data_IF_944635785960
#
_entry.id   IF_944635785960
#
_cell.length_a   1.000
_cell.length_b   1.000
_cell.length_c   1.000
_cell.angle_alpha   90.00
_cell.angle_beta   90.00
_cell.angle_gamma   90.00
#
_symmetry.space_group_name_H-M   'P 1'
#
loop_
_entity.id
_entity.type
_entity.pdbx_description
1 polymer ?
#
# COMPACT_ATOMS: atom_id res chain seq x y z
N UNK A 1 -28.01 28.34 37.19
CA UNK A 1 -27.34 27.13 37.59
C UNK A 1 -26.61 26.38 36.87
N UNK A 2 -27.05 26.28 35.20
CA UNK A 2 -26.73 25.09 34.30
C UNK A 2 -24.87 25.73 34.22
N UNK A 3 -24.82 26.77 33.88
CA UNK A 3 -23.72 27.57 33.55
C UNK A 3 -22.38 27.27 34.30
N UNK A 4 -22.58 27.48 35.57
CA UNK A 4 -22.08 27.39 36.34
C UNK A 4 -21.10 25.67 36.75
N UNK A 5 -21.91 25.17 36.69
CA UNK A 5 -22.04 23.28 36.84
C UNK A 5 -21.02 23.29 35.67
N UNK A 6 -21.30 24.02 33.89
CA UNK A 6 -20.49 23.22 33.46
C UNK A 6 -19.17 23.87 33.49
N UNK A 7 -19.01 25.24 33.83
CA UNK A 7 -17.62 25.44 34.08
C UNK A 7 -16.74 24.75 34.99
N UNK A 8 -17.59 24.55 36.01
CA UNK A 8 -16.43 23.82 37.23
C UNK A 8 -16.13 22.24 37.03
N UNK A 9 -17.34 21.75 35.63
CA UNK A 9 -16.88 20.22 35.63
C UNK A 9 -15.50 20.81 34.52
N UNK A 10 -15.64 21.66 33.41
CA UNK A 10 -14.12 21.78 32.72
C UNK A 10 -12.94 22.37 33.03
N UNK A 11 -13.06 22.60 34.62
CA UNK A 11 -12.13 23.27 34.66
C UNK A 11 -11.20 22.32 35.66
N UNK A 12 -12.04 21.52 36.44
CA UNK A 12 -11.38 19.96 37.06
C UNK A 12 -11.13 19.22 36.13
N UNK A 13 -11.57 19.07 35.15
CA UNK A 13 -10.44 18.17 34.29
C UNK A 13 -9.11 18.17 33.22
N UNK A 14 -9.22 20.04 33.57
CA UNK A 14 -8.25 20.62 32.95
C UNK A 14 -6.84 20.87 34.07
N UNK A 15 -7.70 20.56 35.31
CA UNK A 15 -6.65 20.24 36.50
C UNK A 15 -6.15 18.92 36.37
N UNK A 16 -7.08 17.81 36.34
CA UNK A 16 -6.51 16.93 36.62
C UNK A 16 -5.18 16.30 35.33
N UNK A 17 -5.88 16.77 34.57
CA UNK A 17 -4.77 16.59 33.15
C UNK A 17 -3.49 17.58 33.72
N UNK A 18 -3.40 18.52 34.14
CA UNK A 18 -1.97 19.22 34.80
C UNK A 18 -1.38 18.58 35.99
N UNK A 19 -2.44 17.73 36.86
CA UNK A 19 -2.01 17.48 38.28
C UNK A 19 -1.42 15.49 38.05
N UNK A 20 -1.53 15.24 36.84
CA UNK A 20 -1.41 14.21 36.88
C UNK A 20 0.39 14.30 36.23
N UNK A 21 0.46 15.50 35.61
CA UNK A 21 1.73 15.56 34.83
C UNK A 21 3.25 15.50 36.22
N UNK A 22 2.68 15.97 37.63
CA UNK A 22 3.84 16.22 38.46
C UNK A 22 3.93 14.88 38.96
N UNK A 23 3.68 13.27 39.00
CA UNK A 23 4.32 12.64 39.07
C UNK A 23 4.41 11.44 38.35
N UNK A 24 4.37 11.64 37.20
CA UNK A 24 4.79 11.04 35.95
C UNK A 24 6.18 11.64 35.12
N UNK A 25 7.26 12.03 35.78
CA UNK A 25 8.03 12.10 35.43
C UNK A 25 9.04 11.69 33.92
N UNK A 26 9.45 12.32 33.30
CA UNK A 26 10.19 11.97 31.99
C UNK A 26 10.65 10.51 32.55
N UNK A 27 10.04 9.23 31.75
CA UNK A 27 10.94 8.29 31.97
C UNK A 27 10.61 7.41 31.16
N UNK A 28 10.89 7.33 30.11
CA UNK A 28 10.94 5.64 29.08
C UNK A 28 9.94 5.55 28.53
N UNK A 29 9.84 5.05 27.13
CA UNK A 29 9.04 4.10 26.57
C UNK A 29 8.40 3.26 27.47
N UNK A 30 7.20 2.36 27.30
CA UNK A 30 7.15 1.24 28.18
C UNK A 30 7.11 0.05 27.23
N UNK A 31 7.74 -0.71 27.66
CA UNK A 31 7.79 -2.03 27.04
C UNK A 31 6.93 -2.80 25.80
N UNK A 32 5.45 -2.51 26.23
CA UNK A 32 4.37 -2.58 25.83
C UNK A 32 4.90 -1.53 24.18
N UNK A 33 5.05 -0.28 24.62
CA UNK A 33 5.29 0.08 22.94
C UNK A 33 6.49 0.04 22.26
N UNK A 34 7.72 -0.22 22.51
CA UNK A 34 8.60 -1.06 22.07
C UNK A 34 8.32 -2.26 21.37
N UNK A 35 7.50 -3.08 21.76
CA UNK A 35 6.71 -3.89 21.24
C UNK A 35 5.80 -3.86 20.32
N UNK A 36 5.22 -2.87 20.34
CA UNK A 36 4.09 -2.34 19.21
C UNK A 36 4.93 -2.17 18.38
N UNK A 37 6.11 -1.26 18.33
CA UNK A 37 6.68 -0.51 17.55
C UNK A 37 7.82 -1.35 16.59
N UNK A 38 8.04 -2.23 17.61
CA UNK A 38 9.04 -3.72 16.55
C UNK A 38 8.28 -4.25 15.96
N UNK A 39 6.42 -4.83 16.18
CA UNK A 39 5.74 -5.39 15.50
C UNK A 39 5.42 -4.38 14.19
N UNK A 40 4.91 -3.16 14.29
CA UNK A 40 4.88 -2.49 13.18
C UNK A 40 6.44 -2.04 12.16
N UNK A 41 7.38 -2.44 12.77
CA UNK A 41 8.78 -2.62 11.50
C UNK A 41 8.60 -3.82 11.21
N UNK A 42 8.37 -4.81 11.74
CA UNK A 42 8.49 -6.11 11.15
C UNK A 42 7.20 -5.80 10.22
N UNK A 43 6.10 -5.71 10.25
CA UNK A 43 4.95 -6.07 9.22
C UNK A 43 5.72 -4.63 8.08
N UNK A 44 5.87 -3.26 8.57
CA UNK A 44 6.39 -2.73 7.18
C UNK A 44 7.24 -3.22 6.73
N UNK A 45 8.46 -4.55 6.75
CA UNK A 45 9.56 -4.47 6.38
C UNK A 45 8.59 -5.88 5.45
N UNK A 46 7.87 -6.63 5.69
CA UNK A 46 6.76 -7.80 5.35
C UNK A 46 6.64 -7.01 3.74
N UNK A 47 5.76 -6.15 4.33
CA UNK A 47 5.19 -5.29 2.76
C UNK A 47 5.72 -4.93 2.22
N UNK A 48 6.98 -4.46 2.62
CA UNK A 48 8.24 -4.22 1.52
C UNK A 48 8.25 -4.67 0.53
N UNK A 49 8.70 -5.87 1.02
CA UNK A 49 9.50 -7.54 0.53
C UNK A 49 7.91 -7.65 -0.30
N UNK A 50 6.95 -7.98 -0.22
CA UNK A 50 5.50 -7.84 -0.87
C UNK A 50 5.33 -7.08 -1.95
N UNK A 51 5.44 -5.82 -1.70
CA UNK A 51 5.31 -4.44 -2.61
C UNK A 51 6.69 -5.01 -3.90
N UNK A 52 7.88 -5.25 -3.48
CA UNK A 52 8.74 -5.18 -4.29
C UNK A 52 9.07 -6.90 -5.29
N UNK A 53 8.40 -7.80 -4.43
CA UNK A 53 7.79 -8.81 -5.56
C UNK A 53 6.57 -8.56 -6.70
N UNK A 54 5.52 -8.26 -6.12
CA UNK A 54 4.41 -7.39 -6.93
C UNK A 54 4.93 -6.44 -8.15
N UNK A 55 6.01 -5.99 -8.11
CA UNK A 55 6.74 -4.49 -8.93
C UNK A 55 7.24 -6.03 -9.79
N UNK A 56 8.09 -6.77 -9.26
CA UNK A 56 8.76 -7.88 -10.18
C UNK A 56 7.78 -8.48 -11.33
N UNK A 57 7.18 -9.04 -10.79
CA UNK A 57 5.68 -9.37 -11.13
C UNK A 57 5.08 -9.14 -12.53
N UNK A 58 4.57 -7.64 -12.04
CA UNK A 58 4.20 -6.63 -12.76
C UNK A 58 5.06 -7.02 -14.23
N UNK A 59 6.61 -6.26 -14.04
CA UNK A 59 7.02 -6.31 -14.75
C UNK A 59 7.01 -7.30 -15.64
N UNK A 60 7.46 -8.56 -15.00
CA UNK A 60 7.26 -9.69 -15.90
C UNK A 60 5.85 -9.67 -16.49
N UNK A 61 5.14 -9.64 -16.13
CA UNK A 61 3.69 -9.75 -17.12
C UNK A 61 3.70 -8.54 -18.38
N UNK A 62 3.95 -7.76 -18.11
CA UNK A 62 3.96 -6.42 -18.76
C UNK A 62 5.09 -6.94 -20.49
N UNK A 63 6.24 -7.67 -19.60
CA UNK A 63 6.72 -8.38 -20.80
C UNK A 63 6.16 -9.56 -21.49
N UNK A 64 5.54 -10.39 -20.80
CA UNK A 64 4.89 -11.08 -21.81
C UNK A 64 3.23 -10.50 -22.04
N UNK A 65 2.83 -9.83 -22.09
CA UNK A 65 2.29 -9.02 -22.47
C UNK A 65 2.53 -8.53 -24.32
N UNK A 66 3.84 -7.81 -24.34
CA UNK A 66 4.42 -6.65 -25.16
C UNK A 66 4.56 -8.54 -26.07
N UNK A 67 5.21 -9.24 -25.77
CA UNK A 67 5.77 -10.85 -26.62
C UNK A 67 4.39 -11.36 -27.09
N UNK A 68 3.14 -11.60 -26.89
CA UNK A 68 1.92 -11.73 -26.99
C UNK A 68 1.85 -11.13 -28.22
N UNK A 69 1.39 -9.35 -28.42
CA UNK A 69 1.10 -8.60 -28.67
C UNK A 69 1.87 -8.68 -29.84
N UNK A 70 3.41 -8.84 -30.19
CA UNK A 70 4.82 -9.02 -31.47
C UNK A 70 3.71 -10.19 -32.02
N UNK A 71 3.42 -11.27 -31.32
CA UNK A 71 3.21 -12.63 -32.38
C UNK A 71 1.55 -12.58 -32.68
N UNK A 72 0.82 -11.43 -32.07
CA UNK A 72 -0.74 -11.19 -32.98
C UNK A 72 -0.17 -10.42 -34.34
N UNK A 73 0.53 -9.72 -34.14
CA UNK A 73 0.75 -8.45 -34.84
C UNK A 73 0.88 -9.78 -36.79
N UNK A 74 2.32 -10.16 -35.79
CA UNK A 74 2.87 -11.26 -36.60
C UNK A 74 1.68 -12.50 -37.56
N UNK A 75 1.16 -13.21 -36.58
CA UNK A 75 0.41 -14.12 -37.07
C UNK A 75 -0.80 -13.37 -38.01
N UNK A 76 -1.54 -11.68 -37.63
CA UNK A 76 -1.92 -11.01 -38.41
C UNK A 76 -1.42 -10.84 -39.99
N UNK A 77 -0.03 -10.35 -39.96
CA UNK A 77 0.24 -10.17 -41.10
C UNK A 77 0.87 -10.78 -42.12
N UNK A 78 1.32 -12.92 -40.98
CA UNK A 78 1.18 -13.76 -42.32
C UNK A 78 0.03 -14.03 -42.88
N UNK A 79 -0.96 -13.67 -41.96
CA UNK A 79 -2.43 -13.87 -42.74
C UNK A 79 -2.71 -13.74 -43.49
N UNK A 80 -2.55 -12.03 -43.46
CA UNK A 80 -2.75 -11.19 -45.22
C UNK A 80 -1.95 -11.41 -45.91
N UNK A 81 -0.71 -11.81 -45.87
CA UNK A 81 0.16 -12.05 -46.76
C UNK A 81 0.09 -13.55 -47.67
N UNK A 82 -0.57 -14.24 -46.66
CA UNK A 82 -1.17 -15.68 -47.36
C UNK A 82 -2.38 -15.32 -47.98
N UNK A 83 -3.61 -14.93 -48.00
CA UNK A 83 -4.66 -14.64 -48.35
C UNK A 83 -4.38 -13.78 -49.56
N UNK A 84 -3.67 -12.74 -49.45
CA UNK A 84 -3.08 -11.63 -50.88
C UNK A 84 -2.51 -12.78 -51.88
N UNK A 85 -1.91 -14.12 -51.69
CA UNK A 85 -1.27 -14.99 -52.19
C UNK A 85 -1.84 -16.24 -52.56
N UNK A 86 -3.17 -16.62 -52.01
CA UNK A 86 -4.43 -17.58 -52.87
C UNK A 86 -4.37 -16.91 -53.79
N UNK A 87 -5.17 -15.22 -53.27
CA UNK A 87 -6.33 -14.66 -54.73
C UNK A 87 -5.43 -14.65 -55.94
N UNK A 88 -3.70 -14.22 -55.64
CA UNK A 88 -3.25 -14.15 -56.72
C UNK A 88 -3.14 -15.80 -57.50
N UNK A 89 -3.27 -16.50 -57.08
CA UNK A 89 -3.14 -18.08 -56.98
C UNK A 89 -4.46 -18.57 -58.17
N UNK A 90 -5.77 -17.61 -57.94
CA UNK A 90 -6.74 -17.60 -58.37
C UNK A 90 -8.02 -18.64 -57.18
N UNK A 91 -7.07 -19.35 -55.88
CA UNK A 91 -7.81 -19.75 -55.37
C UNK A 91 -9.28 -18.59 -53.65
#
# INVERSE_FOLDING_TARGET
MTKIKSLLSTSLAVLLIAGTVSLTGCGGVSEEQMAQLDALRSEVSSLEKEVNTLKSEKTKLEREIAEKQSKLEQCANDKAATKANLEKLGM
#
